data_IF_833707272682
#
_entry.id   IF_833707272682
#
_cell.length_a   1.000
_cell.length_b   1.000
_cell.length_c   1.000
_cell.angle_alpha   90.00
_cell.angle_beta   90.00
_cell.angle_gamma   90.00
#
_symmetry.space_group_name_H-M   'P 1'
#
loop_
_entity.id
_entity.type
_entity.pdbx_description
1 polymer ?
#
# COMPACT_ATOMS: atom_id res chain seq x y z
N UNK A 1 -31.79 2.14 -26.45
CA UNK A 1 -31.21 3.08 -27.61
C UNK A 1 -31.07 4.29 -26.54
N UNK A 2 -30.00 4.15 -25.86
CA UNK A 2 -29.26 5.82 -25.57
C UNK A 2 -28.71 6.60 -26.29
N UNK A 3 -29.07 7.94 -25.91
CA UNK A 3 -28.95 8.64 -26.52
C UNK A 3 -26.98 8.87 -26.87
N UNK A 4 -26.52 9.10 -27.41
CA UNK A 4 -24.84 9.89 -27.53
C UNK A 4 -24.79 10.81 -27.12
N UNK A 5 -24.21 11.57 -26.08
CA UNK A 5 -23.59 12.40 -25.53
C UNK A 5 -22.96 12.85 -26.87
N UNK A 6 -23.36 14.74 -26.61
CA UNK A 6 -22.24 15.53 -27.28
C UNK A 6 -21.08 15.21 -28.16
N UNK A 7 -20.80 15.32 -29.05
CA UNK A 7 -19.15 15.82 -28.89
C UNK A 7 -18.59 16.87 -29.20
N UNK A 8 -17.53 17.10 -28.29
CA UNK A 8 -17.05 18.56 -28.35
C UNK A 8 -17.20 19.09 -29.48
N UNK A 9 -17.40 20.60 -29.91
CA UNK A 9 -17.45 20.55 -31.62
C UNK A 9 -15.84 21.60 -31.92
N UNK A 10 -14.96 20.63 -32.13
CA UNK A 10 -13.66 21.93 -31.89
C UNK A 10 -13.77 22.51 -32.97
N UNK A 11 -12.94 24.21 -32.95
CA UNK A 11 -13.00 24.79 -34.03
C UNK A 11 -12.33 24.03 -34.57
N UNK A 12 -12.07 24.56 -36.03
CA UNK A 12 -11.67 23.91 -37.03
C UNK A 12 -10.00 24.83 -37.33
N UNK A 13 -10.20 25.73 -36.53
CA UNK A 13 -8.67 26.50 -36.13
C UNK A 13 -8.09 25.92 -35.19
N UNK A 14 -8.37 25.45 -34.09
CA UNK A 14 -8.19 24.74 -32.92
C UNK A 14 -7.09 23.23 -33.58
N UNK A 15 -7.81 22.52 -34.66
CA UNK A 15 -7.54 21.64 -35.23
C UNK A 15 -6.29 21.44 -35.73
N UNK A 16 -6.23 22.32 -36.91
CA UNK A 16 -4.80 22.73 -37.49
C UNK A 16 -3.49 23.46 -36.58
N UNK A 17 -3.89 24.14 -35.24
CA UNK A 17 -3.04 24.02 -34.20
C UNK A 17 -2.20 23.25 -33.40
N UNK A 18 -3.22 22.57 -33.40
CA UNK A 18 -2.83 20.86 -32.72
C UNK A 18 -2.10 20.23 -33.81
N UNK A 19 -2.57 20.05 -34.95
CA UNK A 19 -1.57 18.95 -35.87
C UNK A 19 -0.40 19.70 -36.07
N UNK A 20 -0.70 21.26 -35.96
CA UNK A 20 0.53 21.76 -36.27
C UNK A 20 1.84 21.60 -35.06
N UNK A 21 1.41 21.80 -34.03
CA UNK A 21 2.18 21.60 -32.89
C UNK A 21 2.66 20.38 -33.16
N UNK A 22 1.86 18.97 -33.25
CA UNK A 22 2.02 17.54 -33.28
C UNK A 22 3.37 17.64 -34.21
N UNK A 23 2.92 17.98 -35.70
CA UNK A 23 4.38 17.90 -36.51
C UNK A 23 5.83 18.30 -35.74
N UNK A 24 5.66 19.69 -35.46
CA UNK A 24 6.72 20.00 -34.69
C UNK A 24 7.28 19.75 -33.49
N UNK A 25 6.48 19.15 -32.40
CA UNK A 25 6.81 17.79 -31.52
C UNK A 25 7.90 16.63 -32.14
N UNK A 26 7.29 15.86 -32.98
CA UNK A 26 7.69 14.88 -33.56
C UNK A 26 9.26 15.32 -34.42
N UNK A 27 8.87 16.20 -34.82
CA UNK A 27 10.73 16.56 -35.89
C UNK A 27 11.72 17.01 -35.22
N UNK A 28 10.98 17.66 -33.54
CA UNK A 28 12.12 18.25 -32.07
C UNK A 28 12.51 16.92 -31.55
N UNK A 29 11.73 15.72 -31.42
CA UNK A 29 11.80 14.26 -30.88
C UNK A 29 12.36 13.87 -31.69
N UNK A 30 12.80 13.87 -33.11
CA UNK A 30 13.38 12.97 -34.42
C UNK A 30 15.08 13.93 -34.70
N UNK A 31 15.21 15.01 -33.87
CA UNK A 31 16.32 15.60 -34.02
C UNK A 31 17.93 15.28 -33.18
N UNK A 32 18.95 14.66 -33.19
CA UNK A 32 19.45 14.38 -32.88
C UNK A 32 20.20 15.25 -31.42
N UNK A 33 20.57 16.45 -32.59
CA UNK A 33 21.02 17.45 -31.42
C UNK A 33 20.22 17.77 -30.48
N UNK A 34 19.01 17.79 -30.73
CA UNK A 34 17.93 17.99 -29.62
C UNK A 34 17.65 17.57 -28.26
N UNK A 35 17.39 15.95 -28.79
CA UNK A 35 18.16 14.89 -28.03
C UNK A 35 19.20 14.45 -26.99
N UNK A 36 20.48 15.00 -27.86
CA UNK A 36 21.72 15.20 -27.21
C UNK A 36 21.78 16.58 -25.93
N UNK A 37 21.10 17.93 -26.05
CA UNK A 37 21.14 18.76 -25.42
C UNK A 37 20.03 18.45 -24.00
N UNK A 38 19.09 17.74 -24.78
CA UNK A 38 18.17 17.15 -23.43
C UNK A 38 18.91 15.92 -22.52
N UNK A 39 19.85 15.10 -22.95
CA UNK A 39 20.61 14.66 -22.03
C UNK A 39 21.47 15.48 -21.18
N UNK A 40 22.11 16.05 -21.72
CA UNK A 40 23.11 16.80 -20.82
C UNK A 40 22.20 17.41 -19.71
N UNK A 41 21.30 18.36 -20.46
CA UNK A 41 20.66 18.94 -19.11
C UNK A 41 19.98 18.28 -17.82
N UNK A 42 19.80 16.68 -18.80
CA UNK A 42 19.02 15.54 -17.77
C UNK A 42 20.09 14.78 -16.72
N UNK A 43 21.34 15.14 -17.43
CA UNK A 43 22.78 14.98 -16.25
C UNK A 43 23.16 15.95 -15.45
N UNK A 44 22.75 16.99 -16.12
CA UNK A 44 22.71 18.23 -14.73
C UNK A 44 22.27 18.43 -14.02
N UNK A 45 20.88 18.18 -14.17
CA UNK A 45 19.85 17.49 -13.27
C UNK A 45 20.28 16.81 -12.36
N UNK A 46 20.84 15.64 -12.52
CA UNK A 46 20.63 14.68 -11.65
C UNK A 46 22.29 14.95 -10.49
N UNK A 47 23.11 15.77 -10.97
CA UNK A 47 24.08 16.26 -10.12
C UNK A 47 23.40 17.40 -8.99
N UNK A 48 22.44 17.59 -9.09
CA UNK A 48 21.72 18.02 -8.26
C UNK A 48 21.01 17.62 -6.96
N UNK A 49 22.04 17.10 -6.12
CA UNK A 49 21.72 16.14 -4.74
C UNK A 49 22.67 16.90 -3.30
N UNK A 50 21.40 16.54 -2.38
CA UNK A 50 21.76 17.21 -1.35
C UNK A 50 23.45 16.65 -0.97
N UNK A 51 24.45 15.74 -1.29
CA UNK A 51 25.71 15.18 -1.07
C UNK A 51 26.83 16.28 -1.64
N UNK A 52 26.12 16.60 -3.03
CA UNK A 52 26.77 17.13 -4.17
C UNK A 52 27.04 18.78 -3.70
N UNK A 53 25.43 19.23 -3.36
CA UNK A 53 25.33 20.51 -3.80
C UNK A 53 24.43 21.36 -2.99
N UNK A 54 24.66 20.98 -1.31
CA UNK A 54 23.75 20.78 -0.24
C UNK A 54 22.39 22.24 -0.18
N UNK A 55 23.28 23.27 -0.28
CA UNK A 55 22.47 24.69 -0.37
C UNK A 55 21.93 24.76 -1.60
N UNK A 56 22.69 24.48 -2.54
CA UNK A 56 21.29 24.79 -4.25
C UNK A 56 20.13 23.74 -3.78
N UNK A 57 20.29 22.69 -3.69
CA UNK A 57 19.38 21.58 -3.47
C UNK A 57 18.53 22.09 -2.37
N UNK A 58 18.95 22.17 -0.90
CA UNK A 58 17.51 22.70 -0.29
C UNK A 58 17.11 24.17 -0.40
N UNK A 59 17.60 25.04 -1.41
CA UNK A 59 16.90 26.05 -2.21
C UNK A 59 16.00 25.97 -3.28
N UNK A 60 16.10 25.11 -3.86
CA UNK A 60 15.40 24.42 -5.01
C UNK A 60 14.57 23.70 -4.45
N UNK A 61 14.52 23.14 -3.15
CA UNK A 61 13.65 22.39 -2.86
C UNK A 61 12.44 23.53 -2.01
N UNK A 62 13.07 23.83 -1.19
CA UNK A 62 11.96 25.46 -0.66
C UNK A 62 11.40 25.71 -1.55
N UNK A 63 11.81 26.45 -2.70
CA UNK A 63 11.01 27.28 -4.04
C UNK A 63 10.32 26.22 -4.51
N UNK A 64 10.32 24.98 -4.55
CA UNK A 64 9.56 24.09 -5.73
C UNK A 64 8.29 23.81 -4.82
N UNK A 65 8.40 23.25 -3.14
CA UNK A 65 7.39 23.15 -2.24
C UNK A 65 6.73 24.40 -1.98
N UNK A 66 6.85 25.89 -1.79
CA UNK A 66 6.40 26.94 -1.92
C UNK A 66 5.45 27.22 -3.32
N UNK A 67 5.76 26.87 -4.39
CA UNK A 67 5.40 26.79 -5.83
C UNK A 67 4.20 26.02 -5.68
N UNK A 68 4.29 24.58 -5.42
CA UNK A 68 2.93 23.89 -5.23
C UNK A 68 2.41 23.69 -4.18
N UNK A 69 2.54 24.62 -2.86
CA UNK A 69 1.95 24.58 -1.98
C UNK A 69 0.64 26.35 -2.28
N UNK A 70 1.13 26.93 -3.01
CA UNK A 70 0.56 28.41 -3.54
C UNK A 70 -0.64 27.09 -4.68
N UNK A 71 0.23 27.13 -5.50
CA UNK A 71 -0.65 26.05 -6.70
C UNK A 71 -1.70 25.34 -5.92
N UNK A 72 -1.89 24.72 -5.28
CA UNK A 72 -2.39 23.68 -3.81
C UNK A 72 -3.48 24.60 -3.15
N UNK A 73 -3.30 26.10 -2.63
CA UNK A 73 -3.92 26.65 -2.20
C UNK A 73 -4.99 27.61 -3.10
N UNK A 74 -4.42 27.85 -4.25
CA UNK A 74 -5.34 28.23 -5.12
C UNK A 74 -6.47 27.18 -5.97
N UNK A 75 -5.76 25.92 -5.83
CA UNK A 75 -7.16 24.85 -6.04
C UNK A 75 -7.69 25.00 -5.16
N UNK A 76 -7.60 25.25 -4.25
CA UNK A 76 -8.46 24.66 -2.76
C UNK A 76 -9.16 26.05 -2.87
N UNK A 77 -8.84 26.79 -3.10
CA UNK A 77 -9.69 28.24 -3.00
C UNK A 77 -10.74 28.18 -4.22
N UNK A 78 -10.42 27.56 -5.56
CA UNK A 78 -11.31 27.68 -6.90
C UNK A 78 -12.35 26.33 -6.20
N UNK A 79 -12.01 25.40 -5.46
CA UNK A 79 -13.13 24.36 -5.03
C UNK A 79 -13.76 24.37 -3.37
N UNK A 80 -13.57 26.02 -3.02
CA UNK A 80 -14.29 26.45 -2.24
C UNK A 80 -15.64 26.06 -1.87
N UNK A 81 -16.84 26.18 -2.44
CA UNK A 81 -17.94 25.58 -2.68
C UNK A 81 -18.10 23.95 -2.08
N UNK A 82 -17.63 23.21 -2.85
CA UNK A 82 -17.31 21.96 -2.43
C UNK A 82 -16.79 21.80 -0.89
N UNK A 83 -15.58 22.26 -0.71
CA UNK A 83 -15.08 22.44 0.61
C UNK A 83 -15.79 23.15 1.73
N UNK A 84 -16.73 23.50 1.53
CA UNK A 84 -17.64 24.22 2.43
C UNK A 84 -18.67 23.77 3.19
N UNK A 85 -18.73 22.36 3.07
CA UNK A 85 -19.81 21.50 3.32
C UNK A 85 -18.82 20.49 4.39
N UNK A 86 -17.84 19.97 3.84
CA UNK A 86 -16.98 19.22 4.92
C UNK A 86 -16.43 19.92 6.14
N UNK A 87 -16.19 21.11 5.67
CA UNK A 87 -15.81 21.89 6.71
C UNK A 87 -16.56 22.42 8.02
N UNK A 88 -17.58 22.72 7.75
CA UNK A 88 -19.06 22.69 8.20
C UNK A 88 -19.10 21.58 9.18
N UNK A 89 -19.25 20.04 8.07
CA UNK A 89 -18.92 18.79 8.85
C UNK A 89 -18.23 18.69 9.90
N UNK A 90 -16.96 19.46 9.87
CA UNK A 90 -15.71 19.39 10.70
C UNK A 90 -16.02 20.32 11.61
N UNK A 91 -16.89 21.55 11.71
CA UNK A 91 -17.12 22.43 12.43
C UNK A 91 -17.94 21.33 13.74
N UNK A 92 -19.44 21.14 13.39
CA UNK A 92 -19.91 20.46 13.72
C UNK A 92 -19.70 19.37 14.79
N UNK A 93 -18.41 18.21 14.17
CA UNK A 93 -17.84 17.22 14.40
C UNK A 93 -17.14 17.68 15.85
N UNK A 94 -16.45 18.73 15.87
CA UNK A 94 -15.47 19.60 16.77
C UNK A 94 -16.77 20.28 17.76
N UNK A 95 -17.85 21.07 17.73
CA UNK A 95 -18.82 20.67 18.34
C UNK A 95 -18.98 19.78 19.08
N UNK A 96 -19.32 18.97 18.70
CA UNK A 96 -20.34 17.59 19.27
C UNK A 96 -18.91 16.95 19.85
N UNK A 97 -17.83 17.58 20.16
CA UNK A 97 -16.74 16.51 20.58
C UNK A 97 -16.61 17.61 21.75
N UNK A 98 -16.57 19.00 22.22
CA UNK A 98 -16.54 19.76 23.14
C UNK A 98 -17.40 20.20 23.83
N UNK A 99 -18.55 19.60 23.06
CA UNK A 99 -19.90 19.93 24.01
C UNK A 99 -20.43 18.99 25.01
N UNK A 100 -20.25 18.95 26.42
CA UNK A 100 -20.48 17.74 27.56
C UNK A 100 -22.19 17.31 27.35
N UNK A 101 -21.98 16.28 27.33
CA UNK A 101 -23.63 15.47 27.08
C UNK A 101 -23.54 14.19 27.03
N UNK A 102 -24.67 13.58 26.48
CA UNK A 102 -25.19 12.28 27.02
C UNK A 102 -24.49 12.01 25.55
N UNK A 103 -24.23 12.52 24.63
CA UNK A 103 -23.63 11.95 23.32
C UNK A 103 -22.56 11.64 23.67
N UNK A 104 -21.78 12.47 24.61
CA UNK A 104 -20.11 11.90 24.99
C UNK A 104 -19.73 10.48 24.72
N UNK A 105 -20.39 9.48 25.25
CA UNK A 105 -20.34 8.21 25.33
C UNK A 105 -20.59 7.75 23.49
N UNK A 106 -21.05 7.99 22.57
CA UNK A 106 -21.13 7.67 21.70
C UNK A 106 -19.68 8.51 20.64
N UNK A 107 -19.34 10.23 21.12
CA UNK A 107 -18.35 10.05 20.61
C UNK A 107 -17.39 9.37 21.13
N UNK A 108 -16.81 9.03 22.15
CA UNK A 108 -15.72 8.46 22.85
C UNK A 108 -15.54 6.80 21.97
N UNK A 109 -16.83 6.78 21.67
CA UNK A 109 -16.96 5.33 21.20
C UNK A 109 -16.70 5.45 19.79
N UNK A 110 -16.93 6.81 19.34
CA UNK A 110 -16.39 6.43 17.50
C UNK A 110 -15.01 6.64 17.70
N UNK A 111 -14.48 7.99 18.15
CA UNK A 111 -13.21 8.01 18.56
C UNK A 111 -12.23 6.38 18.71
N UNK A 112 -12.74 5.72 19.52
CA UNK A 112 -12.11 4.59 20.25
C UNK A 112 -12.09 3.56 18.57
N UNK A 113 -13.18 3.61 18.19
CA UNK A 113 -13.52 2.76 16.73
C UNK A 113 -12.71 3.13 15.93
N UNK A 114 -12.75 4.49 15.20
CA UNK A 114 -11.92 5.26 14.34
C UNK A 114 -10.95 5.02 14.83
N UNK A 115 -9.95 5.25 15.25
CA UNK A 115 -8.57 5.03 15.85
C UNK A 115 -8.22 4.04 15.29
N UNK A 116 -8.83 3.07 16.17
CA UNK A 116 -8.41 1.74 16.05
C UNK A 116 -8.47 0.93 14.52
N UNK A 117 -9.67 1.70 13.71
CA UNK A 117 -9.70 1.31 11.77
C UNK A 117 -8.40 1.80 11.50
N UNK A 118 -8.35 3.16 11.44
CA UNK A 118 -7.35 3.89 11.17
C UNK A 118 -5.75 3.48 11.24
N UNK A 119 -5.62 2.32 12.59
CA UNK A 119 -4.01 2.08 13.43
C UNK A 119 -4.42 0.77 12.16
N UNK A 120 -5.43 -0.07 11.85
CA UNK A 120 -5.25 -1.45 11.33
C UNK A 120 -4.74 -0.64 9.71
N UNK A 121 -5.71 -0.15 9.23
CA UNK A 121 -5.86 0.43 7.80
C UNK A 121 -4.51 1.04 7.57
N UNK A 122 -3.51 1.45 8.51
CA UNK A 122 -2.27 2.48 8.26
C UNK A 122 -1.22 1.10 8.79
N UNK A 123 -1.35 -0.02 9.40
CA UNK A 123 -0.30 -1.12 9.19
C UNK A 123 -0.56 -1.48 8.11
N UNK A 124 -1.42 -1.71 7.31
CA UNK A 124 -2.04 -2.08 6.17
C UNK A 124 -1.63 -1.68 4.87
N UNK A 125 -1.71 -0.66 4.80
CA UNK A 125 -1.09 0.57 3.70
C UNK A 125 0.67 0.26 4.02
N UNK A 126 1.11 0.37 5.11
CA UNK A 126 2.51 0.53 5.17
C UNK A 126 3.38 -0.84 5.21
N UNK A 127 2.54 -2.05 5.21
CA UNK A 127 2.65 -2.97 4.86
C UNK A 127 3.12 -3.40 3.47
N UNK A 128 2.30 -2.60 2.27
CA UNK A 128 2.76 -3.08 0.79
C UNK A 128 3.18 -1.93 0.22
N UNK A 129 3.25 -0.20 0.84
CA UNK A 129 4.05 0.57 -0.04
C UNK A 129 5.54 0.67 0.47
N UNK A 130 6.12 -0.41 1.29
CA UNK A 130 7.21 -0.04 1.97
C UNK A 130 8.11 -1.35 1.25
N UNK A 131 8.24 -2.52 1.81
CA UNK A 131 9.04 -4.03 1.58
C UNK A 131 8.58 -4.92 0.42
N UNK A 132 7.91 -4.47 -0.57
CA UNK A 132 7.46 -5.88 -1.60
C UNK A 132 6.64 -6.80 -1.28
N UNK A 133 7.12 -7.21 0.70
CA UNK A 133 6.86 -8.66 1.16
C UNK A 133 5.46 -8.40 2.42
N UNK A 134 4.19 -8.63 1.75
CA UNK A 134 3.41 -7.98 2.92
C UNK A 134 3.19 -8.76 4.08
N UNK A 135 3.66 -10.02 3.51
CA UNK A 135 3.94 -11.59 4.30
C UNK A 135 4.42 -11.33 5.79
N UNK A 136 5.25 -10.43 5.46
CA UNK A 136 6.65 -10.38 6.59
C UNK A 136 6.30 -9.31 7.86
N UNK A 137 5.21 -8.22 7.31
CA UNK A 137 4.37 -7.16 8.02
C UNK A 137 3.62 -7.91 8.75
N UNK A 138 2.76 -8.93 7.67
CA UNK A 138 1.37 -9.41 8.35
C UNK A 138 1.70 -10.46 9.78
N UNK A 139 3.21 -11.24 9.64
CA UNK A 139 3.55 -11.90 10.62
C UNK A 139 4.35 -11.45 11.97
N UNK A 140 4.90 -9.78 11.20
CA UNK A 140 5.02 -9.53 12.86
C UNK A 140 3.96 -8.36 13.53
N UNK A 141 2.65 -7.83 13.16
CA UNK A 141 2.05 -7.28 13.71
C UNK A 141 0.53 -8.03 13.56
N UNK A 142 -0.47 -8.24 12.15
CA UNK A 142 -2.03 -9.18 12.91
C UNK A 142 -1.36 -10.87 12.91
N UNK A 143 -0.63 -10.89 12.55
CA UNK A 143 -0.08 -12.99 12.91
C UNK A 143 -0.55 -12.83 14.31
N UNK A 144 0.60 -12.38 15.36
CA UNK A 144 1.08 -12.29 16.44
C UNK A 144 -0.25 -12.22 17.47
N UNK A 145 -0.84 -10.80 16.79
CA UNK A 145 -2.28 -10.80 17.60
C UNK A 145 -3.76 -11.79 17.27
N UNK A 146 -3.43 -12.40 15.81
CA UNK A 146 -4.52 -13.80 15.62
C UNK A 146 -4.05 -14.66 16.51
N UNK A 147 -2.90 -15.02 16.51
CA UNK A 147 -2.08 -15.83 17.65
C UNK A 147 -2.47 -15.75 19.42
N UNK A 148 -2.24 -14.70 19.19
CA UNK A 148 -2.61 -14.05 20.71
C UNK A 148 -4.15 -14.12 21.23
N UNK A 149 -4.85 -13.94 20.41
CA UNK A 149 -6.37 -14.07 21.05
C UNK A 149 -6.75 -15.70 20.29
N UNK A 150 -6.32 -16.29 19.80
CA UNK A 150 -6.61 -17.71 19.49
C UNK A 150 -6.16 -18.56 20.82
N UNK A 151 -5.29 -18.51 21.24
CA UNK A 151 -4.52 -19.19 22.38
C UNK A 151 -5.54 -18.64 23.61
N UNK A 152 -5.80 -17.21 23.78
CA UNK A 152 -6.12 -16.83 25.11
C UNK A 152 -8.09 -17.37 24.98
N UNK A 153 -8.82 -17.46 23.73
CA UNK A 153 -9.36 -18.16 23.43
C UNK A 153 -9.82 -19.82 24.02
N UNK A 154 -8.78 -20.22 23.68
CA UNK A 154 -8.46 -21.85 24.13
C UNK A 154 -8.04 -22.09 25.78
N UNK A 155 -7.98 -20.94 26.27
CA UNK A 155 -7.18 -21.19 27.28
C UNK A 155 -8.43 -20.58 28.72
N UNK A 156 -8.59 -19.53 28.38
CA UNK A 156 -9.96 -19.02 28.97
C UNK A 156 -10.99 -19.76 28.56
N UNK A 157 -11.51 -20.34 27.68
CA UNK A 157 -12.90 -21.19 27.39
C UNK A 157 -13.81 -19.95 26.93
N UNK A 158 -13.17 -19.01 26.32
CA UNK A 158 -14.08 -18.02 26.00
C UNK A 158 -13.75 -17.07 25.68
N UNK A 159 -14.82 -16.29 24.25
CA UNK A 159 -14.53 -15.03 23.36
C UNK A 159 -14.60 -13.93 24.17
N UNK A 160 -14.98 -13.47 25.33
CA UNK A 160 -15.45 -12.68 26.10
C UNK A 160 -14.78 -11.85 27.27
N UNK A 161 -12.97 -11.83 26.54
CA UNK A 161 -12.21 -11.13 27.04
C UNK A 161 -12.01 -9.79 26.63
N UNK A 162 -11.70 -8.72 27.33
CA UNK A 162 -11.60 -6.89 26.96
C UNK A 162 -11.62 -6.73 25.32
N UNK A 163 -12.28 -6.20 24.73
CA UNK A 163 -12.11 -5.57 23.61
C UNK A 163 -10.60 -4.82 23.20
N UNK A 164 -10.30 -4.85 22.08
CA UNK A 164 -9.14 -3.97 21.95
C UNK A 164 -9.33 -2.40 22.33
N UNK A 165 -8.29 -1.81 22.73
CA UNK A 165 -7.26 -2.09 23.43
C UNK A 165 -7.02 -3.37 24.24
N UNK A 166 -6.50 -3.78 24.01
CA UNK A 166 -5.61 -4.92 24.76
C UNK A 166 -5.11 -5.07 25.64
N UNK A 167 -5.11 -4.85 26.81
CA UNK A 167 -4.16 -4.72 28.15
C UNK A 167 -2.88 -5.68 27.75
N UNK A 168 -1.84 -5.32 28.25
CA UNK A 168 -0.38 -5.99 28.03
C UNK A 168 -0.85 -7.76 28.34
N UNK A 169 -1.64 -7.99 28.69
CA UNK A 169 -2.35 -9.29 29.17
C UNK A 169 -3.97 -9.48 28.40
N UNK A 170 -4.11 -10.55 27.93
CA UNK A 170 -5.83 -10.65 27.70
C UNK A 170 -6.02 -10.89 28.79
N UNK A 171 -6.56 -11.13 30.13
CA UNK A 171 -7.12 -11.45 31.52
C UNK A 171 -8.53 -12.13 31.18
N UNK A 172 -8.74 -13.50 31.64
CA UNK A 172 -9.84 -14.19 31.63
C UNK A 172 -10.89 -13.42 32.30
N UNK A 173 -12.16 -13.86 32.16
CA UNK A 173 -13.55 -12.94 32.58
C UNK A 173 -13.27 -14.18 34.38
N UNK A 174 -13.47 -13.75 35.29
CA UNK A 174 -14.03 -13.77 36.67
C UNK A 174 -15.40 -14.61 36.42
N UNK A 175 -15.45 -15.70 35.88
CA UNK A 175 -16.89 -16.93 36.52
C UNK A 175 -17.73 -17.04 34.84
N UNK A 176 -16.61 -17.23 33.86
CA UNK A 176 -17.25 -17.64 32.91
C UNK A 176 -17.58 -18.98 32.33
N UNK A 177 -18.91 -18.98 32.08
CA UNK A 177 -19.65 -19.94 31.78
C UNK A 177 -19.00 -21.45 30.50
N UNK A 178 -18.16 -22.48 30.48
CA UNK A 178 -17.55 -23.30 29.79
C UNK A 178 -18.25 -23.22 28.24
N UNK A 179 -18.16 -22.68 27.84
CA UNK A 179 -18.79 -22.70 26.57
C UNK A 179 -17.34 -23.11 25.61
N UNK A 180 -17.77 -24.20 25.20
CA UNK A 180 -16.74 -24.57 23.84
C UNK A 180 -16.61 -23.52 22.51
N UNK A 181 -15.40 -23.15 22.46
CA UNK A 181 -14.97 -22.48 21.59
C UNK A 181 -14.94 -23.12 20.19
N UNK A 182 -15.53 -22.87 19.31
CA UNK A 182 -14.85 -23.30 17.79
C UNK A 182 -14.35 -22.38 16.90
N UNK A 183 -13.94 -22.94 16.09
CA UNK A 183 -12.59 -22.16 15.23
C UNK A 183 -13.47 -20.99 14.85
N UNK A 184 -14.75 -21.13 14.14
CA UNK A 184 -15.73 -19.99 13.86
C UNK A 184 -15.59 -18.59 14.56
N UNK A 185 -15.87 -19.34 15.69
CA UNK A 185 -16.16 -18.52 16.94
C UNK A 185 -14.91 -17.35 16.94
N UNK A 186 -13.59 -17.72 16.82
CA UNK A 186 -12.34 -17.22 16.81
C UNK A 186 -12.03 -16.37 15.47
N UNK A 187 -12.70 -16.94 14.52
CA UNK A 187 -12.27 -16.36 13.27
C UNK A 187 -13.20 -14.93 13.18
N UNK A 188 -14.65 -15.38 13.63
CA UNK A 188 -15.46 -14.17 13.59
C UNK A 188 -14.58 -13.27 14.64
N UNK A 189 -14.45 -13.10 15.42
CA UNK A 189 -13.39 -12.55 17.05
C UNK A 189 -12.56 -11.24 16.04
N UNK A 190 -11.68 -12.09 15.19
CA UNK A 190 -10.85 -11.18 14.48
C UNK A 190 -11.11 -10.81 13.56
N UNK A 191 -12.21 -11.49 12.48
CA UNK A 191 -12.11 -10.77 11.21
C UNK A 191 -12.09 -9.19 10.96
N UNK A 192 -12.62 -8.45 11.82
CA UNK A 192 -12.42 -6.79 11.29
C UNK A 192 -11.51 -6.10 11.90
N UNK A 193 -10.40 -6.67 12.55
CA UNK A 193 -8.94 -6.32 12.63
C UNK A 193 -8.44 -7.05 11.05
N UNK A 194 -8.51 -8.10 10.51
CA UNK A 194 -7.95 -9.19 9.55
C UNK A 194 -8.84 -8.14 8.08
N UNK A 195 -9.98 -7.38 8.43
CA UNK A 195 -10.52 -7.04 7.06
C UNK A 195 -10.01 -5.72 7.04
N UNK A 196 -9.83 -4.70 8.27
CA UNK A 196 -9.39 -3.11 8.36
C UNK A 196 -7.86 -3.38 7.39
N UNK A 197 -7.00 -4.37 8.20
CA UNK A 197 -5.80 -4.49 7.32
C UNK A 197 -5.70 -4.72 6.09
N UNK A 198 -6.79 -5.48 5.34
CA UNK A 198 -6.81 -6.20 3.62
C UNK A 198 -7.08 -4.95 2.98
N UNK A 199 -7.90 -4.30 3.62
CA UNK A 199 -8.39 -2.71 3.04
C UNK A 199 -7.41 -1.78 2.98
N UNK A 200 -6.40 -1.79 3.95
CA UNK A 200 -5.22 -0.85 3.93
C UNK A 200 -4.35 -1.63 2.98
N UNK A 201 -4.06 -2.89 2.82
CA UNK A 201 -3.25 -3.55 2.08
C UNK A 201 -3.26 -3.10 0.40
N UNK A 202 -4.94 -3.55 0.33
CA UNK A 202 -5.24 -2.65 -1.06
C UNK A 202 -5.33 -1.48 -1.38
N UNK A 203 -5.16 -0.25 -0.31
CA UNK A 203 -4.99 0.68 -0.40
C UNK A 203 -3.52 1.02 -1.09
N UNK A 204 -2.62 0.59 0.24
CA UNK A 204 -0.81 0.48 -0.76
C UNK A 204 -1.03 0.36 -1.65
N UNK A 205 -1.34 -0.46 -2.55
CA UNK A 205 -0.64 -1.25 -3.81
C UNK A 205 -1.59 -0.61 -5.05
N UNK A 206 -2.23 0.75 -5.02
CA UNK A 206 -2.77 1.60 -5.62
C UNK A 206 -1.73 1.96 -6.56
N UNK A 207 -0.51 2.73 -5.87
CA UNK A 207 1.00 3.53 -6.92
C UNK A 207 0.88 2.73 -7.98
N UNK A 208 1.22 1.52 -8.35
CA UNK A 208 1.69 0.96 -9.36
C UNK A 208 0.07 1.27 -10.24
N UNK A 209 -0.69 1.41 -9.72
CA UNK A 209 -2.17 1.72 -10.92
C UNK A 209 -1.66 2.94 -11.68
N UNK A 210 -2.12 3.88 -10.73
CA UNK A 210 -1.80 5.33 -10.97
C UNK A 210 -0.89 5.67 -11.72
N UNK A 211 0.55 5.25 -11.54
CA UNK A 211 1.33 5.71 -12.15
C UNK A 211 1.33 4.92 -13.18
N UNK A 212 1.16 3.55 -13.98
CA UNK A 212 0.71 3.28 -15.02
C UNK A 212 -0.28 3.95 -15.97
N UNK A 213 -1.67 4.52 -15.30
CA UNK A 213 -2.45 5.14 -15.94
C UNK A 213 -1.89 6.41 -16.34
N UNK A 214 -1.30 7.29 -15.64
CA UNK A 214 -1.04 8.57 -15.93
C UNK A 214 0.12 8.43 -17.31
N UNK A 215 1.11 7.55 -16.71
CA UNK A 215 2.11 7.30 -18.32
C UNK A 215 1.58 7.08 -19.56
N UNK A 216 -0.23 6.54 -19.43
CA UNK A 216 -0.70 6.14 -20.71
C UNK A 216 -1.41 7.48 -21.47
N UNK A 217 -1.93 8.12 -20.27
CA UNK A 217 -2.66 9.05 -20.42
C UNK A 217 -1.50 10.34 -21.17
N UNK A 218 -0.53 10.75 -20.34
CA UNK A 218 -0.03 11.44 -21.01
C UNK A 218 0.69 12.07 -22.20
N UNK A 219 0.64 10.25 -23.10
CA UNK A 219 1.04 10.45 -24.51
C UNK A 219 2.29 10.90 -25.05
N UNK A 220 2.90 10.57 -26.10
CA UNK A 220 4.09 11.14 -26.52
C UNK A 220 4.42 12.46 -26.26
N UNK A 221 3.21 13.16 -25.86
CA UNK A 221 3.82 14.42 -26.06
C UNK A 221 4.51 15.66 -24.09
N UNK A 222 4.70 14.25 -23.28
CA UNK A 222 5.51 14.37 -21.99
C UNK A 222 6.66 14.66 -22.07
N UNK A 223 6.90 16.27 -22.24
CA UNK A 223 8.41 16.11 -22.04
C UNK A 223 8.96 15.65 -20.12
N UNK A 224 8.32 14.70 -20.07
CA UNK A 224 8.30 14.11 -18.68
C UNK A 224 9.00 12.53 -18.51
N UNK A 225 10.58 13.19 -18.44
CA UNK A 225 11.32 11.68 -18.28
C UNK A 225 11.92 10.77 -17.56
N UNK A 226 11.07 11.22 -16.13
CA UNK A 226 10.70 10.33 -15.30
C UNK A 226 9.65 9.27 -15.93
N UNK A 227 9.08 9.75 -16.72
CA UNK A 227 7.77 8.45 -17.60
C UNK A 227 8.25 8.39 -18.27
N UNK A 228 9.56 8.41 -19.36
CA UNK A 228 10.15 7.79 -20.17
C UNK A 228 10.95 7.34 -19.74
N UNK A 229 11.57 7.00 -18.35
CA UNK A 229 12.12 6.04 -18.09
C UNK A 229 11.47 4.93 -17.12
N UNK A 230 10.07 5.24 -16.41
CA UNK A 230 9.07 4.21 -16.27
C UNK A 230 8.72 3.72 -17.64
N UNK A 231 8.65 4.24 -18.92
CA UNK A 231 7.80 3.40 -19.86
C UNK A 231 9.29 2.30 -20.44
N UNK A 232 10.46 2.85 -20.58
CA UNK A 232 11.91 2.12 -20.70
C UNK A 232 11.80 0.80 -19.87
N UNK A 233 11.85 1.44 -18.51
CA UNK A 233 11.35 0.24 -17.64
C UNK A 233 10.69 -1.03 -17.85
N UNK A 234 9.63 -0.43 -18.04
CA UNK A 234 8.42 -1.06 -18.52
C UNK A 234 8.43 -2.09 -19.75
N UNK A 235 9.24 -1.12 -20.82
CA UNK A 235 9.93 -2.55 -22.15
C UNK A 235 10.96 -2.94 -21.98
N UNK A 236 11.79 -2.62 -21.13
CA UNK A 236 12.75 -3.75 -20.87
C UNK A 236 11.71 -4.70 -19.66
N UNK A 237 11.67 -5.05 -19.29
CA UNK A 237 10.01 -6.11 -18.54
C UNK A 237 9.30 -6.25 -19.83
N UNK A 238 8.69 -5.78 -20.58
CA UNK A 238 8.42 -6.37 -21.86
C UNK A 238 9.28 -7.28 -22.72
N UNK A 239 10.52 -6.99 -22.54
CA UNK A 239 11.64 -7.65 -23.24
C UNK A 239 11.11 -9.40 -23.12
N UNK A 240 11.20 -10.03 -24.57
CA UNK A 240 11.06 -11.46 -24.18
C UNK A 240 12.08 -12.45 -23.66
N UNK A 241 12.98 -11.81 -22.71
CA UNK A 241 14.49 -12.74 -22.66
C UNK A 241 13.63 -13.56 -20.96
N UNK A 242 13.27 -14.44 -20.40
CA UNK A 242 13.06 -14.86 -19.10
C UNK A 242 12.02 -15.56 -18.95
N UNK A 243 11.74 -16.75 -18.44
CA UNK A 243 10.81 -17.62 -17.49
C UNK A 243 9.25 -17.23 -17.32
N UNK A 244 9.67 -15.45 -17.13
CA UNK A 244 8.12 -14.64 -16.64
C UNK A 244 7.37 -14.41 -17.68
N UNK A 245 7.82 -14.89 -19.34
CA UNK A 245 6.94 -14.04 -20.31
C UNK A 245 5.43 -15.01 -20.01
N UNK A 246 5.06 -16.43 -19.18
CA UNK A 246 4.06 -16.84 -19.25
C UNK A 246 2.95 -16.37 -18.33
N UNK A 247 3.35 -15.88 -17.18
CA UNK A 247 2.57 -15.45 -15.64
C UNK A 247 2.27 -13.90 -16.95
N UNK A 248 3.28 -13.31 -17.33
CA UNK A 248 2.93 -11.70 -17.95
C UNK A 248 1.76 -12.01 -19.21
N UNK A 249 2.18 -12.58 -20.03
CA UNK A 249 1.09 -13.35 -21.00
C UNK A 249 0.20 -13.36 -20.38
N UNK A 250 -0.32 -14.47 -19.46
CA UNK A 250 -1.52 -15.11 -18.60
C UNK A 250 -2.13 -13.87 -17.91
N UNK A 251 -1.78 -13.39 -17.21
CA UNK A 251 -2.24 -11.97 -16.36
C UNK A 251 -2.93 -10.91 -17.45
N UNK A 252 -2.20 -10.48 -18.55
CA UNK A 252 -2.52 -9.53 -19.28
C UNK A 252 -3.48 -10.48 -20.35
N UNK A 253 -3.79 -11.65 -20.73
CA UNK A 253 -5.16 -12.09 -21.20
C UNK A 253 -5.93 -12.64 -20.44
N UNK A 254 -5.78 -13.09 -19.14
CA UNK A 254 -7.05 -13.21 -17.79
C UNK A 254 -7.62 -12.04 -17.93
N UNK A 255 -6.40 -11.01 -17.46
CA UNK A 255 -7.50 -9.48 -17.62
C UNK A 255 -8.11 -8.63 -18.36
N UNK A 256 -7.87 -9.29 -19.64
CA UNK A 256 -8.58 -8.53 -21.04
C UNK A 256 -9.79 -9.60 -20.99
N UNK A 257 -9.46 -10.42 -21.01
CA UNK A 257 -10.78 -11.85 -21.63
C UNK A 257 -11.71 -12.26 -20.25
N UNK A 258 -10.96 -12.15 -19.28
CA UNK A 258 -12.39 -11.83 -17.81
C UNK A 258 -12.86 -10.59 -17.18
N UNK A 259 -12.04 -9.40 -17.32
CA UNK A 259 -12.14 -8.08 -16.55
C UNK A 259 -11.99 -8.19 -15.43
N UNK A 260 -13.43 -8.08 -13.91
CA UNK A 260 -13.37 -7.84 -12.91
C UNK A 260 -12.79 -8.91 -12.59
N UNK A 261 -13.46 -10.13 -12.51
CA UNK A 261 -12.79 -11.52 -12.21
C UNK A 261 -11.19 -12.21 -12.29
N UNK A 262 -11.16 -11.40 -13.59
CA UNK A 262 -9.54 -11.83 -13.72
C UNK A 262 -8.50 -11.05 -12.72
N UNK A 263 -9.09 -10.01 -12.40
CA UNK A 263 -8.51 -8.75 -11.72
C UNK A 263 -8.35 -9.36 -10.34
N UNK A 264 -9.91 -9.91 -9.74
CA UNK A 264 -9.88 -10.59 -8.41
C UNK A 264 -8.93 -11.84 -8.21
N UNK A 265 -9.13 -12.41 -9.06
CA UNK A 265 -7.96 -13.79 -9.06
C UNK A 265 -6.86 -13.49 -8.90
N UNK A 266 -6.11 -12.10 -9.62
CA UNK A 266 -4.82 -11.53 -9.42
C UNK A 266 -4.43 -11.75 -8.32
N UNK A 267 -5.54 -10.41 -7.56
CA UNK A 267 -5.45 -9.75 -6.40
C UNK A 267 -5.69 -10.94 -4.96
N UNK A 268 -6.18 -12.11 -5.41
CA UNK A 268 -6.22 -13.26 -4.16
C UNK A 268 -5.02 -13.84 -4.26
N UNK A 269 -4.03 -13.78 -5.15
CA UNK A 269 -2.86 -14.93 -5.01
C UNK A 269 -1.57 -13.27 -4.59
N UNK A 270 -0.58 -14.22 -3.79
CA UNK A 270 0.14 -13.43 -3.37
C UNK A 270 1.62 -12.55 -4.46
N UNK A 271 1.93 -11.77 -3.81
CA UNK A 271 1.96 -10.00 -4.06
C UNK A 271 2.67 -10.05 -5.29
N UNK A 272 3.61 -10.64 -6.17
CA UNK A 272 4.02 -10.53 -7.37
C UNK A 272 2.90 -10.35 -8.69
N UNK A 273 2.12 -11.27 -8.43
CA UNK A 273 0.94 -11.04 -9.63
C UNK A 273 0.41 -10.08 -9.77
N UNK A 274 0.21 -9.40 -8.28
CA UNK A 274 -0.92 -8.15 -8.64
C UNK A 274 -0.10 -6.86 -8.47
N UNK A 275 1.22 -6.92 -8.39
CA UNK A 275 1.93 -5.93 -8.71
C UNK A 275 1.96 -5.17 -10.26
N UNK A 276 2.31 -6.60 -11.35
CA UNK A 276 2.10 -7.00 -12.55
C UNK A 276 0.70 -6.67 -13.07
N UNK A 277 -0.56 -7.29 -12.07
CA UNK A 277 -1.98 -6.86 -13.06
C UNK A 277 -2.07 -5.39 -12.30
N UNK A 278 -1.64 -4.55 -11.51
CA UNK A 278 -1.57 -3.05 -11.49
C UNK A 278 -1.17 -2.10 -11.90
N UNK A 279 0.14 -2.72 -12.90
CA UNK A 279 0.72 -2.06 -14.08
C UNK A 279 -0.05 -1.93 -15.44
N UNK A 280 -0.52 -3.42 -15.55
CA UNK A 280 -1.92 -3.63 -16.78
C UNK A 280 -2.92 -2.91 -16.80
N UNK A 281 -3.28 -3.00 -15.50
CA UNK A 281 -4.31 -2.56 -15.36
C UNK A 281 -4.60 -1.30 -15.69
N UNK A 282 -3.40 -0.39 -15.43
CA UNK A 282 -3.39 0.98 -15.20
C UNK A 282 -3.14 1.26 -16.56
N UNK A 283 -1.74 0.89 -17.29
CA UNK A 283 -1.56 0.79 -18.95
C UNK A 283 -3.03 0.87 -19.87
N UNK A 284 -4.12 -0.28 -19.74
CA UNK A 284 -4.60 -0.78 -19.98
C UNK A 284 -6.00 0.28 -19.58
N UNK A 285 -6.00 1.26 -18.82
CA UNK A 285 -7.24 2.12 -18.55
C UNK A 285 -8.12 1.87 -18.19
N UNK A 286 -7.59 0.30 -17.11
CA UNK A 286 -9.14 0.24 -16.71
C UNK A 286 -9.97 0.91 -15.38
N UNK A 287 -11.11 1.20 -15.48
CA UNK A 287 -11.71 2.01 -14.84
C UNK A 287 -11.29 1.29 -13.26
N UNK A 288 -10.86 2.73 -12.38
CA UNK A 288 -10.37 2.86 -10.87
C UNK A 288 -11.60 1.95 -10.07
N UNK A 289 -12.88 2.16 -10.05
CA UNK A 289 -13.88 1.26 -9.55
C UNK A 289 -13.91 -0.47 -9.74
N UNK A 290 -13.35 -0.55 -10.93
CA UNK A 290 -13.30 -2.00 -11.26
C UNK A 290 -12.13 -2.63 -11.05
N UNK A 291 -11.27 -1.87 -10.81
CA UNK A 291 -9.65 -2.44 -10.46
C UNK A 291 -10.05 -2.35 -9.02
N UNK A 292 -10.26 -1.32 -8.28
CA UNK A 292 -9.92 -1.26 -6.89
C UNK A 292 -11.54 -1.95 -6.24
N UNK A 293 -12.65 -2.22 -6.44
CA UNK A 293 -13.02 -3.22 -6.11
C UNK A 293 -12.68 -4.72 -6.25
N UNK A 294 -12.20 -5.12 -7.36
CA UNK A 294 -11.84 -6.25 -7.24
C UNK A 294 -10.58 -6.65 -6.29
N UNK A 295 -9.56 -5.59 -6.22
CA UNK A 295 -8.27 -5.49 -5.32
C UNK A 295 -8.96 -5.88 -4.16
N UNK A 296 -10.28 -4.77 -3.39
CA UNK A 296 -10.69 -4.64 -1.96
C UNK A 296 -11.19 -6.08 -2.00
N UNK A 297 -11.85 -6.86 -2.47
CA UNK A 297 -12.34 -7.99 -2.34
C UNK A 297 -11.22 -9.38 -2.25
N UNK A 298 -10.31 -9.37 -3.02
CA UNK A 298 -9.12 -10.06 -3.74
C UNK A 298 -8.16 -10.36 -2.05
N UNK A 299 -8.31 -8.73 -1.69
CA UNK A 299 -6.95 -8.61 -0.67
C UNK A 299 -7.85 -8.64 0.75
N UNK A 300 -8.52 -7.95 0.91
CA UNK A 300 -9.79 -7.83 2.51
C UNK A 300 -10.46 -8.99 2.50
N UNK A 301 -10.94 -9.42 1.38
CA UNK A 301 -12.01 -10.95 1.49
C UNK A 301 -11.21 -11.88 1.76
N UNK A 302 -10.81 -12.43 0.25
CA UNK A 302 -10.24 -13.53 0.03
C UNK A 302 -8.92 -13.96 0.99
N UNK A 303 -7.89 -13.12 0.49
CA UNK A 303 -6.36 -13.95 0.83
C UNK A 303 -6.08 -13.29 2.56
N UNK A 304 -7.42 -12.28 3.14
CA UNK A 304 -6.89 -11.95 4.35
C UNK A 304 -7.70 -13.17 5.32
N UNK A 305 -8.58 -13.68 4.80
CA UNK A 305 -9.44 -14.85 5.44
C UNK A 305 -8.54 -16.58 5.45
N UNK A 306 -7.75 -16.26 3.89
CA UNK A 306 -7.12 -17.42 4.30
C UNK A 306 -5.96 -17.12 4.95
N UNK A 307 -5.47 -16.04 5.55
CA UNK A 307 -3.81 -15.82 6.36
C UNK A 307 -4.43 -16.50 7.40
N UNK A 308 -6.07 -15.60 8.02
CA UNK A 308 -6.11 -15.52 9.13
C UNK A 308 -6.53 -16.89 9.91
N UNK A 309 -7.59 -17.98 8.21
CA UNK A 309 -7.41 -19.04 8.45
C UNK A 309 -6.54 -20.21 9.30
N UNK A 310 -5.08 -19.91 8.06
CA UNK A 310 -4.21 -20.66 8.27
C UNK A 310 -3.58 -20.07 9.64
N UNK A 311 -3.64 -19.22 10.37
CA UNK A 311 -2.99 -18.35 11.49
C UNK A 311 -3.67 -19.35 12.04
N UNK A 312 -5.29 -19.52 12.41
CA UNK A 312 -5.95 -19.92 13.48
C UNK A 312 -6.04 -21.49 13.74
N UNK A 313 -5.48 -22.30 13.07
CA UNK A 313 -5.29 -23.51 12.66
C UNK A 313 -3.97 -23.74 12.86
N UNK A 314 -2.86 -23.39 12.56
CA UNK A 314 -1.92 -23.52 13.71
C UNK A 314 -1.31 -23.58 14.90
N UNK A 315 -2.56 -22.21 15.73
CA UNK A 315 -2.41 -22.10 16.81
C UNK A 315 -3.53 -22.97 17.91
N UNK A 316 -4.79 -23.86 16.97
CA UNK A 316 -5.52 -24.50 17.70
C UNK A 316 -5.35 -25.91 18.29
N UNK A 317 -4.82 -25.61 19.72
CA UNK A 317 -5.08 -27.22 20.20
C UNK A 317 -5.47 -28.45 19.55
N UNK A 318 -6.39 -28.52 19.43
CA UNK A 318 -7.15 -29.70 18.68
C UNK A 318 -6.83 -29.96 17.05
N UNK A 319 -6.40 -28.90 16.20
CA UNK A 319 -6.04 -29.25 15.05
C UNK A 319 -4.56 -29.54 15.08
N UNK A 320 -3.83 -28.77 15.62
CA UNK A 320 -2.50 -29.32 15.96
C UNK A 320 -1.97 -30.27 15.90
N UNK A 321 -3.16 -31.26 17.51
CA UNK A 321 -2.58 -32.43 17.89
C UNK A 321 -2.82 -33.47 16.41
N UNK A 322 -4.47 -32.82 15.78
CA UNK A 322 -4.66 -33.75 14.91
C UNK A 322 -3.77 -33.72 13.72
N UNK A 323 -3.30 -32.59 13.08
CA UNK A 323 -2.06 -32.43 12.36
C UNK A 323 -0.83 -33.19 12.60
N UNK A 324 -0.31 -33.44 14.20
CA UNK A 324 0.44 -33.93 14.30
C UNK A 324 0.75 -35.64 14.34
N UNK A 325 -0.32 -35.78 14.79
CA UNK A 325 -0.97 -37.45 14.71
C UNK A 325 -0.84 -37.84 13.12
N UNK A 326 -1.52 -37.17 12.19
CA UNK A 326 -1.65 -37.71 10.80
C UNK A 326 0.28 -37.52 10.06
N UNK A 327 0.80 -36.28 10.19
CA UNK A 327 2.59 -36.00 10.40
C UNK A 327 3.10 -37.04 11.05
N UNK A 328 2.59 -37.84 12.03
CA UNK A 328 3.21 -39.15 12.84
C UNK A 328 3.19 -40.24 12.07
N UNK A 329 1.79 -40.33 11.47
CA UNK A 329 1.49 -41.71 10.49
C UNK A 329 2.36 -41.48 9.04
N UNK A 330 3.03 -40.93 9.26
CA UNK A 330 3.66 -40.71 7.61
C UNK A 330 5.41 -41.29 7.92
N UNK A 331 5.44 -42.80 7.33
CA UNK A 331 6.62 -43.80 7.55
C UNK A 331 7.90 -42.90 7.09
N UNK A 332 8.84 -43.70 7.97
CA UNK A 332 10.06 -42.62 8.05
C UNK A 332 10.28 -41.08 8.61
N UNK A 333 9.84 -40.66 8.23
CA UNK A 333 10.04 -39.05 8.63
C UNK A 333 8.96 -38.44 9.72
N UNK A 334 7.99 -39.02 10.20
CA UNK A 334 6.95 -38.82 11.37
C UNK A 334 7.25 -38.45 12.25
N UNK A 335 7.91 -38.92 13.08
CA UNK A 335 8.42 -39.00 14.22
C UNK A 335 9.24 -38.30 14.34
N UNK A 336 10.40 -37.97 13.57
CA UNK A 336 11.06 -35.96 13.71
C UNK A 336 10.81 -35.50 13.74
N UNK A 337 9.86 -35.30 12.13
CA UNK A 337 8.64 -34.14 12.43
C UNK A 337 8.01 -33.77 13.40
N UNK A 338 6.93 -34.64 13.89
CA UNK A 338 5.99 -34.32 14.79
C UNK A 338 6.75 -33.78 16.11
N UNK A 339 8.63 -34.16 16.49
CA UNK A 339 8.89 -33.44 17.67
C UNK A 339 9.32 -32.07 17.28
N UNK A 340 10.18 -32.03 15.83
CA UNK A 340 10.62 -30.96 15.82
C UNK A 340 8.97 -29.83 15.92
N UNK A 341 8.07 -30.24 15.28
CA UNK A 341 7.15 -29.17 15.16
C UNK A 341 6.74 -29.16 16.22
N UNK A 342 6.40 -29.87 17.20
CA UNK A 342 5.97 -29.97 18.80
C UNK A 342 6.65 -28.89 19.64
N UNK A 343 8.26 -28.95 19.75
CA UNK A 343 9.18 -28.42 20.06
C UNK A 343 8.99 -26.61 19.28
N UNK A 344 9.04 -26.50 18.10
CA UNK A 344 8.37 -25.31 17.71
C UNK A 344 7.52 -24.44 18.03
N UNK A 345 6.76 -25.37 18.32
CA UNK A 345 4.98 -24.59 18.63
C UNK A 345 5.60 -24.14 20.20
N UNK A 346 5.78 -25.22 20.64
CA UNK A 346 6.31 -25.18 22.69
C UNK A 346 6.83 -23.59 22.76
N UNK A 347 8.04 -23.71 22.07
CA UNK A 347 8.97 -22.50 22.31
C UNK A 347 8.35 -21.27 21.54
N UNK A 348 7.43 -20.92 20.76
CA UNK A 348 6.73 -20.27 20.24
C UNK A 348 5.91 -19.59 21.31
N UNK A 349 5.02 -21.02 21.59
CA UNK A 349 4.20 -20.35 22.49
C UNK A 349 4.42 -19.46 23.90
N UNK A 350 5.89 -20.50 24.26
CA UNK A 350 6.00 -20.04 25.72
C UNK A 350 7.07 -18.61 25.16
N UNK A 351 7.33 -18.29 24.35
CA UNK A 351 7.67 -16.61 23.85
C UNK A 351 6.81 -15.80 23.90
N UNK A 352 5.82 -16.01 23.18
CA UNK A 352 4.34 -15.74 23.21
C UNK A 352 4.10 -15.28 24.64
N UNK A 353 4.35 -15.68 25.40
CA UNK A 353 3.77 -15.45 27.08
C UNK A 353 5.01 -14.96 27.83
N UNK A 354 6.11 -15.05 27.20
CA UNK A 354 7.28 -14.44 27.73
C UNK A 354 7.45 -13.13 27.51
N UNK A 355 7.37 -12.93 26.69
CA UNK A 355 7.03 -11.77 25.73
C UNK A 355 6.15 -10.67 26.81
N UNK A 356 5.60 -11.21 27.44
CA UNK A 356 4.45 -10.73 28.07
C UNK A 356 4.60 -10.51 29.90
N UNK A 357 5.71 -11.19 30.22
CA UNK A 357 6.00 -11.01 31.47
C UNK A 357 7.53 -10.10 31.67
N UNK A 358 8.36 -10.08 30.42
CA UNK A 358 9.72 -9.15 30.87
C UNK A 358 9.63 -7.93 30.32
N UNK A 359 8.60 -6.89 31.14
CA UNK A 359 8.81 -5.14 30.62
C UNK A 359 10.14 -5.25 32.61
N UNK A 360 10.17 -6.27 33.26
CA UNK A 360 11.25 -5.58 34.27
C UNK A 360 12.60 -6.42 34.29
N UNK A 361 13.42 -7.30 33.61
CA UNK A 361 14.57 -7.63 33.41
C UNK A 361 15.26 -6.69 31.93
N UNK A 362 16.28 -6.32 31.76
CA UNK A 362 16.84 -5.95 30.73
C UNK A 362 17.62 -7.30 30.19
N UNK A 363 16.60 -7.79 30.03
CA UNK A 363 16.70 -8.79 28.58
C UNK A 363 17.35 -8.56 27.65
N UNK A 364 18.59 -8.73 26.81
CA UNK A 364 19.25 -8.50 25.46
C UNK A 364 18.00 -8.21 24.27
N UNK A 365 18.03 -7.04 24.26
CA UNK A 365 17.46 -6.48 23.05
C UNK A 365 18.33 -7.62 21.57
N UNK A 366 17.40 -8.44 21.53
CA UNK A 366 17.73 -9.08 20.05
C UNK A 366 18.09 -8.26 19.02
N UNK A 367 19.30 -8.31 18.87
CA UNK A 367 20.44 -7.83 18.01
C UNK A 367 20.07 -7.98 16.31
N UNK A 368 19.21 -9.01 16.38
CA UNK A 368 18.13 -9.04 14.89
C UNK A 368 17.28 -7.63 15.25
N UNK A 369 16.46 -7.14 15.97
CA UNK A 369 15.63 -6.18 16.24
C UNK A 369 15.92 -4.93 16.34
N UNK A 370 17.31 -4.98 16.81
CA UNK A 370 18.33 -3.83 16.65
C UNK A 370 18.52 -3.29 15.55
N UNK A 371 19.18 -4.54 14.67
CA UNK A 371 19.34 -4.53 13.33
C UNK A 371 18.50 -4.27 12.15
N UNK A 372 17.03 -4.70 12.37
CA UNK A 372 16.42 -4.34 11.57
C UNK A 372 15.62 -2.77 12.07
N UNK A 373 15.51 -2.03 13.23
CA UNK A 373 15.33 -0.41 13.47
C UNK A 373 16.56 0.00 12.97
N UNK A 374 17.75 -0.64 13.38
CA UNK A 374 18.41 0.63 12.39
C UNK A 374 18.28 0.96 10.67
N UNK A 375 18.08 -0.34 10.27
CA UNK A 375 17.99 -0.62 8.83
C UNK A 375 16.85 0.42 8.45
N UNK A 376 15.81 0.23 8.94
CA UNK A 376 14.34 0.87 8.85
C UNK A 376 14.58 2.71 8.79
N UNK A 377 15.22 2.61 9.92
CA UNK A 377 15.74 4.47 10.26
C UNK A 377 16.65 4.75 8.47
N UNK A 378 17.39 4.07 8.38
CA UNK A 378 18.29 4.59 7.19
C UNK A 378 17.53 4.23 6.03
N UNK A 379 16.61 3.34 5.63
CA UNK A 379 15.17 3.22 4.49
C UNK A 379 14.56 5.02 4.78
N UNK A 380 14.43 5.10 5.72
CA UNK A 380 13.38 6.23 6.11
C UNK A 380 14.55 7.40 5.38
N UNK A 381 15.58 7.35 6.13
CA UNK A 381 16.06 8.76 6.15
C UNK A 381 16.75 8.62 4.36
N UNK A 382 16.88 7.65 3.85
CA UNK A 382 17.19 7.55 2.17
C UNK A 382 16.11 7.89 1.53
N UNK A 383 14.88 7.39 1.96
CA UNK A 383 13.55 7.87 1.26
C UNK A 383 13.65 9.37 1.26
N UNK A 384 13.66 10.20 3.13
CA UNK A 384 13.19 11.46 3.09
C UNK A 384 14.51 12.49 2.03
N UNK A 385 15.90 11.79 2.08
CA UNK A 385 17.01 12.80 1.18
C UNK A 385 16.27 12.54 -0.23
N UNK A 386 15.75 11.59 -0.71
CA UNK A 386 15.16 10.88 -2.12
C UNK A 386 14.14 11.98 -2.58
N UNK A 387 13.36 12.80 -1.56
CA UNK A 387 12.57 13.35 -1.78
C UNK A 387 12.68 14.41 -2.14
N UNK A 388 13.71 14.83 -0.84
CA UNK A 388 13.97 16.27 -1.36
C UNK A 388 14.98 16.59 -2.45
N UNK A 389 15.96 15.35 -2.60
CA UNK A 389 16.54 15.63 -4.23
C UNK A 389 15.46 15.69 -5.08
N UNK A 390 14.36 15.11 -5.87
CA UNK A 390 13.13 14.80 -6.75
C UNK A 390 13.04 16.04 -6.84
N UNK A 391 12.68 16.64 -5.26
CA UNK A 391 11.36 17.71 -5.52
C UNK A 391 12.66 19.05 -5.87
N UNK A 392 13.65 18.96 -5.30
CA UNK A 392 15.19 19.49 -6.46
C UNK A 392 15.21 19.70 -7.80
N UNK A 393 14.99 18.71 -7.94
CA UNK A 393 15.15 18.29 -9.56
C UNK A 393 14.17 18.20 -10.33
N UNK A 394 13.24 18.73 -9.45
CA UNK A 394 11.74 19.15 -10.45
C UNK A 394 11.70 20.74 -10.80
N UNK A 395 11.97 21.47 -9.50
CA UNK A 395 12.20 22.86 -9.76
C UNK A 395 13.14 23.12 -10.99
N UNK A 396 14.37 22.54 -11.16
CA UNK A 396 15.58 22.79 -11.92
C UNK A 396 14.79 23.01 -13.50
N UNK A 397 14.00 21.33 -13.56
CA UNK A 397 13.14 20.92 -14.47
C UNK A 397 11.96 21.97 -15.00
N UNK A 398 11.73 22.29 -14.48
CA UNK A 398 10.30 23.86 -14.28
C UNK A 398 11.49 24.95 -15.04
N UNK A 399 12.10 25.13 -14.18
CA UNK A 399 12.99 26.77 -14.95
C UNK A 399 14.03 26.29 -16.01
N UNK A 400 14.19 25.10 -16.54
CA UNK A 400 14.24 24.84 -17.77
C UNK A 400 13.55 25.28 -18.91
N UNK A 401 12.34 24.32 -18.46
CA UNK A 401 10.93 24.58 -19.81
C UNK A 401 10.83 26.03 -19.68
N UNK A 402 11.15 26.91 -18.91
CA UNK A 402 10.75 28.41 -19.11
C UNK A 402 11.61 28.77 -19.67
N UNK A 403 13.49 28.59 -19.48
CA UNK A 403 13.98 29.19 -20.52
C UNK A 403 14.23 28.89 -21.83
N UNK A 404 13.55 27.34 -21.94
CA UNK A 404 13.18 27.03 -23.81
C UNK A 404 11.96 27.06 -24.03
N UNK A 405 11.16 27.60 -23.03
CA UNK A 405 10.20 28.36 -23.43
C UNK A 405 10.24 29.63 -24.39
N UNK A 406 10.98 30.77 -23.59
CA UNK A 406 11.37 32.25 -24.24
C UNK A 406 12.55 31.90 -25.19
N UNK A 407 13.08 31.20 -25.35
CA UNK A 407 13.94 30.90 -26.47
C UNK A 407 13.37 30.55 -27.72
N UNK A 408 11.96 29.54 -27.38
CA UNK A 408 10.82 29.25 -28.84
C UNK A 408 10.35 30.50 -28.79
N UNK A 409 9.94 31.69 -28.41
CA UNK A 409 9.44 33.01 -28.43
C UNK A 409 10.38 34.12 -29.35
N UNK A 410 11.19 34.36 -29.26
CA UNK A 410 12.58 34.88 -29.63
C UNK A 410 12.72 34.25 -30.99
#
# INVERSE_FOLDING_TARGET
MPKMGNKPKWRRGETRKIQSALLRAVFLASNPQYLERKRIDWEARQKIVLWKKPLVTLHYFLLETLINLKGWIVNLWRWRRFLVAPMLLLVVFGATYYIEGAHQKYVHYLEKKTLWCCYWIGLGILSSVGLGTGLHTFMLYLGPHIAAVTLAAYECNTLNFPEPPYPERIVCPEGGIEATVSLWAILSKVRFEAFMWGVGTAIGELPPYFMARAARMSGPDADDEEFEEFEEMLEEYDSPRGTTSWAKQSVQNLVKKVGFFGILACASIPNPLFDLAGIACGHFLVPFWTFFGATLIGKAIVKMHIQELFVVMTFSKHIVEQMVTLIGSVPKVGPSLQKLFQDYLDSEKVKLHSKTETKNVPGKENWVYWFFEKLVIVMVLYFILSIINSMAQSYTKRMQQQINSQDKMN
#
